data_IF_367826753017
#
_entry.id   IF_367826753017
#
_cell.length_a   1.000
_cell.length_b   1.000
_cell.length_c   1.000
_cell.angle_alpha   90.00
_cell.angle_beta   90.00
_cell.angle_gamma   90.00
#
_symmetry.space_group_name_H-M   'P 1'
#
loop_
_entity.id
_entity.type
_entity.pdbx_description
1 polymer ?
#
# COMPACT_ATOMS: atom_id res chain seq x y z
N UNK A 1 1.85 17.64 18.47
CA UNK A 1 3.11 16.50 17.61
C UNK A 1 2.23 15.73 16.78
N UNK A 2 2.89 15.44 15.51
CA UNK A 2 2.58 14.95 14.01
C UNK A 2 1.90 13.48 15.05
N UNK A 3 0.32 13.06 14.52
CA UNK A 3 0.40 11.75 15.38
C UNK A 3 0.27 10.84 14.06
N UNK A 4 1.30 9.72 13.78
CA UNK A 4 1.46 8.85 12.55
C UNK A 4 0.24 7.91 12.95
N UNK A 5 -0.56 7.27 11.94
CA UNK A 5 -1.15 6.09 11.64
C UNK A 5 -0.36 5.34 11.76
N UNK A 6 0.95 4.71 10.91
CA UNK A 6 1.77 3.38 10.62
C UNK A 6 3.31 4.30 10.67
N UNK A 7 3.78 3.66 11.40
CA UNK A 7 5.48 3.73 11.46
C UNK A 7 6.07 2.56 11.02
N UNK A 8 6.89 2.84 10.36
CA UNK A 8 8.23 1.99 9.48
C UNK A 8 9.42 2.51 10.21
N UNK A 9 10.31 1.42 10.71
CA UNK A 9 11.94 1.75 11.19
C UNK A 9 12.58 1.15 10.86
N UNK A 10 13.93 1.49 9.97
CA UNK A 10 14.64 0.24 9.02
C UNK A 10 14.11 -1.31 8.94
N UNK A 11 13.03 -1.23 8.27
CA UNK A 11 12.05 -2.25 7.78
C UNK A 11 13.43 -3.01 6.59
N UNK A 12 14.01 -4.61 6.37
CA UNK A 12 14.48 -4.65 5.70
C UNK A 12 13.66 -6.08 5.75
N UNK A 13 13.55 -6.95 4.58
CA UNK A 13 12.75 -8.25 4.06
C UNK A 13 14.20 -8.91 3.27
N UNK A 14 14.64 -10.11 3.77
CA UNK A 14 15.16 -10.80 2.90
C UNK A 14 14.64 -12.53 2.87
N UNK A 15 14.65 -12.92 1.04
CA UNK A 15 13.99 -13.60 1.34
C UNK A 15 14.86 -14.81 0.48
N UNK A 16 14.65 -16.30 0.68
CA UNK A 16 15.60 -17.33 0.34
C UNK A 16 15.96 -17.33 -1.22
N UNK A 17 17.02 -17.19 -1.63
CA UNK A 17 17.99 -18.23 -0.73
C UNK A 17 18.89 -17.17 -0.43
N UNK A 18 18.85 -15.65 -0.22
CA UNK A 18 19.43 -14.44 0.18
C UNK A 18 19.21 -13.08 -0.24
N UNK A 19 17.37 -13.38 -0.68
CA UNK A 19 17.34 -12.31 -1.78
C UNK A 19 16.96 -10.97 -1.01
N UNK A 20 17.44 -9.90 -1.10
CA UNK A 20 17.13 -8.64 -0.10
C UNK A 20 16.22 -7.97 -0.78
N UNK A 21 14.85 -8.09 -0.46
CA UNK A 21 13.77 -7.09 -1.12
C UNK A 21 13.62 -5.98 -0.61
N UNK A 22 13.60 -5.62 0.99
CA UNK A 22 13.58 -4.37 1.27
C UNK A 22 14.07 -4.18 2.17
N UNK A 23 15.12 -2.83 2.34
CA UNK A 23 16.25 -2.42 2.53
C UNK A 23 15.64 -0.81 3.40
N UNK A 24 16.18 -1.46 4.70
CA UNK A 24 16.11 -0.21 5.11
C UNK A 24 15.29 0.77 5.60
N UNK A 25 14.01 0.84 5.07
CA UNK A 25 12.86 1.40 4.75
C UNK A 25 11.99 2.23 6.23
N UNK A 26 12.61 3.38 6.27
CA UNK A 26 11.90 4.09 7.22
C UNK A 26 11.09 5.25 6.50
N UNK A 27 9.65 4.92 7.10
CA UNK A 27 8.23 6.13 6.57
C UNK A 27 7.54 6.17 7.88
N UNK A 28 6.98 6.97 7.89
CA UNK A 28 5.57 7.39 7.94
C UNK A 28 4.40 8.24 7.97
N UNK A 29 3.57 7.39 8.17
CA UNK A 29 1.99 7.34 7.31
C UNK A 29 1.30 8.66 8.34
N UNK A 30 0.90 9.57 7.78
CA UNK A 30 -0.17 10.30 8.25
C UNK A 30 -1.65 10.26 8.16
N UNK A 31 -2.35 10.81 8.72
CA UNK A 31 -3.80 10.68 9.05
C UNK A 31 -4.14 10.95 7.43
N UNK A 32 -5.49 10.17 6.78
CA UNK A 32 -6.26 10.48 5.40
C UNK A 32 -5.24 10.25 4.32
N UNK A 33 -4.31 10.26 4.52
CA UNK A 33 -3.39 10.35 3.23
C UNK A 33 -3.91 9.25 2.26
N UNK A 34 -3.52 9.33 0.47
CA UNK A 34 -3.96 8.61 0.10
C UNK A 34 -2.56 8.27 -0.98
N UNK A 35 -2.02 7.07 -0.97
CA UNK A 35 -0.77 6.34 -0.99
C UNK A 35 -0.67 5.51 -2.29
N UNK A 36 -0.23 5.69 -3.48
CA UNK A 36 0.00 4.77 -4.52
C UNK A 36 1.77 3.81 -4.43
N UNK A 37 1.54 3.02 -4.70
CA UNK A 37 2.45 2.04 -4.23
C UNK A 37 3.27 2.29 -5.76
N UNK A 38 4.67 2.23 -5.77
CA UNK A 38 5.01 2.21 -7.50
C UNK A 38 6.15 1.09 -7.32
N UNK A 39 6.24 0.16 -8.12
CA UNK A 39 8.01 0.00 -8.66
C UNK A 39 7.72 -1.46 -9.47
N UNK A 40 8.94 -2.26 -9.83
CA UNK A 40 9.13 -3.37 -11.12
C UNK A 40 8.19 -4.64 -10.62
N UNK A 41 8.47 -5.37 -11.24
CA UNK A 41 7.25 -6.65 -10.61
C UNK A 41 8.53 -7.44 -9.84
N UNK A 42 8.20 -8.05 -8.44
CA UNK A 42 9.29 -8.74 -7.81
C UNK A 42 10.19 -7.33 -6.99
N UNK A 43 9.55 -6.15 -6.69
CA UNK A 43 10.45 -5.12 -6.23
C UNK A 43 9.95 -5.21 -4.16
N UNK A 44 8.75 -6.18 -4.34
CA UNK A 44 8.13 -6.10 -3.20
C UNK A 44 7.12 -5.15 -2.82
N UNK A 45 5.96 -5.26 -3.36
CA UNK A 45 5.18 -4.15 -3.14
C UNK A 45 4.18 -4.89 -2.83
N UNK A 46 4.10 -5.80 -2.43
CA UNK A 46 2.91 -6.65 -2.31
C UNK A 46 3.19 -6.96 -0.53
N UNK A 47 4.58 -7.23 -0.77
CA UNK A 47 5.12 -7.54 0.77
C UNK A 47 4.94 -6.78 1.70
N UNK A 48 5.03 -5.12 0.97
CA UNK A 48 5.10 -4.27 1.75
C UNK A 48 3.97 -3.90 2.58
N UNK A 49 2.92 -4.65 1.85
CA UNK A 49 1.55 -4.32 2.18
C UNK A 49 1.34 -5.82 3.59
N UNK A 50 2.07 -6.48 3.02
CA UNK A 50 1.77 -7.83 3.96
C UNK A 50 2.38 -7.52 5.38
N UNK A 51 3.31 -6.35 5.26
CA UNK A 51 4.08 -6.37 6.34
C UNK A 51 3.59 -5.19 7.07
N UNK A 52 2.64 -4.45 6.38
CA UNK A 52 1.92 -3.78 6.98
C UNK A 52 1.00 -3.40 7.42
N UNK A 53 0.32 -4.85 6.77
CA UNK A 53 -0.84 -5.43 7.19
C UNK A 53 -1.05 -6.52 8.79
N UNK A 54 0.71 -6.87 9.47
CA UNK A 54 0.55 -7.89 10.39
C UNK A 54 0.76 -9.01 9.54
N UNK A 55 0.75 -9.52 8.66
CA UNK A 55 0.91 -10.86 8.11
C UNK A 55 1.97 -11.22 7.87
N UNK A 56 3.28 -10.46 7.53
CA UNK A 56 4.36 -11.27 7.60
C UNK A 56 4.87 -10.48 8.81
N UNK A 57 5.43 -10.93 9.18
CA UNK A 57 6.10 -10.95 10.49
C UNK A 57 8.29 -11.07 10.91
N UNK A 58 8.23 -11.93 9.82
CA UNK A 58 9.66 -11.97 9.57
C UNK A 58 10.40 -10.82 8.78
N UNK A 59 11.08 -9.58 9.53
CA UNK A 59 11.28 -8.63 9.14
C UNK A 59 12.20 -8.10 9.75
N UNK A 60 13.19 -7.10 9.76
CA UNK A 60 14.17 -6.92 10.10
C UNK A 60 13.45 -5.51 10.70
N UNK A 61 13.99 -4.64 11.87
CA UNK A 61 13.58 -3.50 12.10
C UNK A 61 11.86 -3.70 12.89
N UNK A 62 11.34 -2.31 12.91
CA UNK A 62 9.97 -2.28 13.31
C UNK A 62 9.08 -2.05 12.29
N UNK A 63 7.32 -2.50 12.08
CA UNK A 63 6.42 -1.90 11.05
C UNK A 63 5.29 -1.83 12.50
N UNK A 64 4.96 -0.84 13.22
CA UNK A 64 4.05 -0.45 14.17
C UNK A 64 2.54 0.18 13.66
N UNK A 65 1.80 -0.13 13.39
CA UNK A 65 0.39 0.52 13.60
C UNK A 65 0.29 1.37 15.20
N UNK A 66 -0.82 2.69 15.05
CA UNK A 66 -0.69 3.68 16.21
C UNK A 66 -1.58 2.20 16.84
N UNK A 67 -1.89 2.32 18.36
CA UNK A 67 -2.76 1.61 18.96
C UNK A 67 -3.79 2.28 18.77
N UNK A 68 -4.86 0.66 18.23
CA UNK A 68 -6.44 1.20 18.54
C UNK A 68 -7.04 1.34 16.77
N UNK A 69 -5.56 1.53 16.11
CA UNK A 69 -5.89 1.60 14.46
C UNK A 69 -6.61 -0.16 14.39
N UNK A 70 -7.56 0.52 12.91
CA UNK A 70 -8.00 -0.63 12.31
C UNK A 70 -7.52 -0.59 11.57
N UNK A 71 -6.72 -1.86 10.86
CA UNK A 71 -6.10 -2.12 9.54
C UNK A 71 -6.74 -2.72 8.71
N UNK A 72 -7.45 -2.82 7.38
CA UNK A 72 -8.05 -3.22 6.49
C UNK A 72 -7.11 -4.13 5.51
N UNK A 73 -6.86 -5.13 4.68
CA UNK A 73 -6.10 -5.34 3.90
C UNK A 73 -6.89 -6.34 2.79
N UNK A 74 -6.84 -6.24 1.93
CA UNK A 74 -7.58 -6.52 0.52
C UNK A 74 -6.07 -7.24 0.14
N UNK A 75 -5.34 -8.46 0.24
CA UNK A 75 -4.56 -9.04 -0.50
C UNK A 75 -4.83 -9.60 -2.03
N UNK A 76 -4.12 -10.03 -3.19
CA UNK A 76 -4.08 -9.88 -4.77
C UNK A 76 -4.93 -11.46 -4.53
N UNK A 77 -4.95 -12.32 -3.77
CA UNK A 77 -5.98 -13.53 -3.59
C UNK A 77 -6.62 -13.24 -2.51
N UNK A 78 -8.42 -13.16 -2.03
CA UNK A 78 -8.56 -12.81 -1.13
C UNK A 78 -9.31 -14.27 -0.43
N UNK A 79 -8.69 -14.28 0.49
CA UNK A 79 -9.47 -15.79 1.37
C UNK A 79 -11.54 -15.31 1.82
N UNK A 80 -12.40 -16.36 1.50
CA UNK A 80 -13.31 -16.03 1.86
C UNK A 80 -14.03 -17.02 2.31
N UNK A 81 -14.80 -17.73 3.10
CA UNK A 81 -15.67 -18.87 3.24
C UNK A 81 -16.15 -19.33 1.92
N UNK A 82 -16.02 -20.65 1.60
CA UNK A 82 -16.50 -20.84 0.44
C UNK A 82 -17.59 -21.62 0.51
N UNK A 83 -18.36 -21.84 1.53
CA UNK A 83 -20.05 -22.24 1.80
C UNK A 83 -20.64 -20.83 1.83
N UNK A 84 -19.99 -20.04 2.47
CA UNK A 84 -21.11 -19.03 2.54
C UNK A 84 -21.63 -18.46 1.40
N UNK A 85 -23.06 -17.49 1.54
CA UNK A 85 -23.17 -16.84 0.23
C UNK A 85 -22.74 -15.73 0.65
N UNK A 86 -22.80 -14.71 -0.88
CA UNK A 86 -22.44 -13.79 -1.31
C UNK A 86 -22.69 -12.49 0.06
N UNK A 87 -23.74 -12.79 0.68
CA UNK A 87 -24.56 -11.51 1.33
C UNK A 87 -23.85 -11.98 2.44
N UNK A 88 -23.64 -12.96 3.30
CA UNK A 88 -22.88 -13.54 4.93
C UNK A 88 -21.96 -13.23 4.13
N UNK A 89 -20.80 -13.08 3.20
CA UNK A 89 -19.29 -12.51 3.10
C UNK A 89 -19.50 -11.29 3.39
N UNK A 90 -20.08 -10.58 2.75
CA UNK A 90 -20.18 -9.15 2.87
C UNK A 90 -20.69 -8.59 4.10
N UNK A 91 -21.82 -8.98 4.80
CA UNK A 91 -22.08 -8.92 6.14
C UNK A 91 -21.17 -9.30 7.14
N UNK A 92 -20.03 -9.92 7.06
CA UNK A 92 -18.89 -10.28 7.90
C UNK A 92 -18.27 -8.87 7.83
N UNK A 93 -18.27 -7.79 6.84
CA UNK A 93 -17.40 -6.58 6.61
C UNK A 93 -18.22 -5.68 8.07
N UNK A 94 -18.94 -6.12 8.26
CA UNK A 94 -20.38 -5.09 9.27
C UNK A 94 -20.39 -5.67 10.35
N UNK A 95 -19.61 -6.84 10.69
CA UNK A 95 -19.63 -7.74 12.05
C UNK A 95 -19.99 -7.03 12.92
N UNK A 96 -19.45 -5.82 13.69
CA UNK A 96 -19.97 -4.98 14.29
C UNK A 96 -21.04 -4.19 14.46
N UNK A 97 -21.75 -3.92 13.58
CA UNK A 97 -22.77 -3.35 13.55
C UNK A 97 -23.96 -4.67 13.37
N UNK A 98 -23.49 -5.71 12.72
CA UNK A 98 -24.24 -7.09 12.72
C UNK A 98 -24.69 -7.49 14.17
N UNK A 99 -23.82 -7.68 14.95
CA UNK A 99 -23.53 -7.81 16.21
C UNK A 99 -24.41 -6.93 17.27
N UNK A 100 -24.26 -5.89 17.06
CA UNK A 100 -25.01 -5.20 17.49
C UNK A 100 -26.35 -5.00 17.18
N UNK A 101 -26.75 -4.87 16.16
CA UNK A 101 -28.53 -5.21 16.24
C UNK A 101 -28.64 -6.27 16.50
N UNK A 102 -28.11 -7.39 16.25
CA UNK A 102 -28.52 -8.42 17.51
C UNK A 102 -28.49 -8.65 18.85
N UNK A 103 -27.53 -8.10 19.45
CA UNK A 103 -27.57 -7.78 20.93
C UNK A 103 -28.53 -6.98 21.39
N UNK A 104 -28.95 -6.15 20.76
CA UNK A 104 -30.26 -4.88 20.55
C UNK A 104 -31.93 -5.60 20.88
N UNK A 105 -31.68 -6.35 19.65
CA UNK A 105 -32.65 -7.53 19.60
C UNK A 105 -33.08 -8.52 20.66
N UNK A 106 -31.59 -9.25 21.19
CA UNK A 106 -31.67 -9.77 22.53
C UNK A 106 -32.20 -9.01 23.86
N UNK A 107 -31.48 -7.42 23.76
CA UNK A 107 -31.35 -6.71 24.71
C UNK A 107 -33.30 -6.26 25.36
N UNK A 108 -33.95 -6.36 24.03
CA UNK A 108 -36.07 -5.68 23.95
C UNK A 108 -35.85 -6.94 24.34
N UNK A 109 -35.64 -8.10 24.21
CA UNK A 109 -36.56 -9.46 24.55
C UNK A 109 -35.94 -9.76 26.00
N UNK A 110 -35.23 -9.24 26.57
CA UNK A 110 -34.41 -9.47 27.81
C UNK A 110 -35.46 -8.34 29.02
N UNK A 111 -35.92 -7.42 28.57
CA UNK A 111 -36.59 -6.49 29.08
C UNK A 111 -37.73 -6.71 29.44
N UNK A 112 -38.28 -7.89 28.83
CA UNK A 112 -39.77 -8.60 29.28
C UNK A 112 -39.44 -9.66 30.06
N UNK A 113 -38.70 -9.62 30.97
CA UNK A 113 -38.11 -11.00 31.92
C UNK A 113 -38.54 -10.26 33.14
N UNK A 114 -39.00 -10.92 33.97
CA UNK A 114 -39.61 -10.95 35.37
C UNK A 114 -38.28 -10.27 36.20
N UNK A 115 -36.70 -10.55 35.66
CA UNK A 115 -35.93 -10.75 36.72
C UNK A 115 -35.25 -10.05 35.93
N UNK A 116 -35.65 -9.19 34.97
CA UNK A 116 -34.77 -8.05 34.29
C UNK A 116 -33.60 -7.04 35.08
N UNK A 117 -32.83 -7.01 35.06
CA UNK A 117 -31.37 -6.03 35.71
C UNK A 117 -31.75 -4.84 34.48
N UNK A 118 -32.36 -3.79 34.84
CA UNK A 118 -32.83 -2.62 34.34
C UNK A 118 -31.36 -2.22 33.83
N UNK A 119 -30.90 -1.53 34.87
CA UNK A 119 -29.81 -0.78 34.95
C UNK A 119 -28.35 -1.69 33.82
N UNK A 120 -28.42 -2.65 34.08
CA UNK A 120 -27.28 -3.54 33.52
C UNK A 120 -27.87 -3.23 31.71
N UNK A 121 -29.36 -3.74 31.40
CA UNK A 121 -29.92 -3.49 29.87
C UNK A 121 -29.61 -1.94 29.17
N UNK A 122 -30.08 -1.34 30.15
CA UNK A 122 -30.27 0.30 29.31
C UNK A 122 -28.53 0.53 29.32
N UNK A 123 -27.44 0.42 30.22
CA UNK A 123 -26.02 0.44 29.79
C UNK A 123 -25.64 0.02 28.35
N UNK A 124 -25.88 -1.61 28.13
CA UNK A 124 -25.48 -2.40 26.87
C UNK A 124 -26.60 -2.02 26.30
N UNK A 125 -27.70 -1.21 25.76
CA UNK A 125 -28.49 -0.60 25.10
C UNK A 125 -27.89 0.72 24.06
N UNK A 126 -27.10 1.39 25.91
CA UNK A 126 -26.61 2.61 24.94
C UNK A 126 -25.58 2.66 24.24
N UNK A 127 -24.63 1.04 24.63
CA UNK A 127 -23.50 1.13 24.38
C UNK A 127 -23.92 0.75 23.04
N UNK A 128 -24.44 -0.20 21.99
CA UNK A 128 -24.96 -0.85 20.92
C UNK A 128 -25.66 0.20 20.00
N UNK A 129 -26.20 0.76 20.43
CA UNK A 129 -26.91 2.42 19.83
C UNK A 129 -25.58 3.06 19.62
N UNK A 130 -24.85 3.35 20.65
CA UNK A 130 -23.87 4.07 19.88
C UNK A 130 -23.19 3.70 18.44
N UNK A 131 -23.33 2.13 18.54
CA UNK A 131 -22.18 1.39 17.59
C UNK A 131 -23.41 1.92 16.17
N UNK A 132 -24.66 1.73 15.93
CA UNK A 132 -25.60 1.68 15.56
C UNK A 132 -25.30 3.16 14.73
N UNK A 133 -25.73 4.48 15.32
CA UNK A 133 -25.44 5.75 15.30
C UNK A 133 -24.44 5.79 14.50
N UNK A 134 -23.18 5.44 15.13
CA UNK A 134 -21.46 5.45 14.29
C UNK A 134 -21.73 5.27 13.07
N UNK A 135 -22.65 3.74 12.62
CA UNK A 135 -22.03 3.22 11.36
C UNK A 135 -23.08 3.82 10.20
N UNK A 136 -24.42 4.56 11.01
CA UNK A 136 -24.76 5.46 10.42
C UNK A 136 -26.46 4.34 9.99
N UNK A 137 -27.97 5.15 10.18
CA UNK A 137 -28.79 4.43 9.95
C UNK A 137 -29.46 3.38 8.58
N UNK A 138 -28.65 3.64 7.55
CA UNK A 138 -28.77 3.55 6.07
C UNK A 138 -27.70 2.09 6.19
N UNK A 139 -27.42 1.36 6.47
CA UNK A 139 -26.28 0.32 6.48
C UNK A 139 -26.43 -0.80 5.38
N UNK A 140 -27.89 -1.06 5.24
CA UNK A 140 -28.62 -1.89 4.05
C UNK A 140 -28.11 -1.76 3.01
N UNK A 141 -29.06 0.04 2.70
CA UNK A 141 -28.54 0.54 1.25
C UNK A 141 -27.50 0.96 0.83
N UNK A 142 -25.85 1.34 2.06
CA UNK A 142 -25.00 1.30 1.68
C UNK A 142 -24.11 0.23 1.16
N UNK A 143 -24.90 -0.95 1.58
CA UNK A 143 -24.36 -2.55 1.01
C UNK A 143 -24.61 -2.69 -0.21
N UNK A 144 -25.83 -2.05 -0.34
CA UNK A 144 -26.54 -2.16 -1.88
C UNK A 144 -26.22 -1.22 -2.83
N UNK A 145 -25.85 -0.30 -2.28
CA UNK A 145 -25.11 1.15 -3.15
C UNK A 145 -23.40 0.25 -3.32
N UNK A 146 -22.64 -0.07 -2.64
CA UNK A 146 -21.41 -1.14 -2.63
C UNK A 146 -21.59 -2.08 -3.61
N UNK A 147 -22.60 -3.12 -3.78
CA UNK A 147 -22.89 -4.28 -4.33
C UNK A 147 -23.35 -4.15 -5.81
N UNK A 148 -23.85 -3.10 -5.97
CA UNK A 148 -24.06 -2.70 -7.55
C UNK A 148 -23.04 -2.21 -8.27
N UNK A 149 -22.62 -1.30 -7.28
CA UNK A 149 -21.02 -0.13 -8.49
C UNK A 149 -20.00 -1.29 -8.27
N UNK A 150 -20.10 -2.05 -7.72
CA UNK A 150 -18.88 -3.57 -7.68
C UNK A 150 -19.36 -4.56 -8.38
N UNK A 151 -20.53 -4.47 -9.21
CA UNK A 151 -20.94 -5.31 -9.47
C UNK A 151 -20.70 -7.16 -9.33
N UNK A 152 -21.12 -6.95 -7.86
CA UNK A 152 -21.37 -8.46 -7.05
C UNK A 152 -22.17 -9.17 -7.95
N UNK A 153 -21.99 -10.15 -7.50
CA UNK A 153 -22.95 -11.81 -7.96
C UNK A 153 -24.22 -11.43 -6.85
N UNK A 154 -25.33 -12.49 -7.29
CA UNK A 154 -26.45 -12.42 -6.65
C UNK A 154 -26.22 -12.71 -4.73
N UNK A 155 -27.00 -11.85 -3.99
CA UNK A 155 -26.75 -12.27 -2.84
C UNK A 155 -26.27 -13.91 -2.61
N UNK A 156 -27.43 -14.64 -3.07
CA UNK A 156 -27.77 -16.01 -2.46
C UNK A 156 -26.57 -16.75 -3.08
N UNK A 157 -25.83 -16.27 -4.38
CA UNK A 157 -24.32 -17.31 -4.84
C UNK A 157 -23.27 -17.72 -3.68
N UNK A 158 -23.26 -18.84 -3.95
CA UNK A 158 -22.03 -19.37 -2.96
C UNK A 158 -20.56 -19.10 -3.59
N UNK A 159 -20.25 -18.66 -2.22
CA UNK A 159 -18.86 -18.17 -2.79
C UNK A 159 -17.96 -18.54 -3.55
N UNK A 160 -18.21 -20.66 -2.99
CA UNK A 160 -17.06 -21.62 -4.00
C UNK A 160 -17.03 -21.87 -4.96
N UNK A 161 -18.30 -21.18 -5.66
CA UNK A 161 -18.59 -21.25 -6.85
C UNK A 161 -18.34 -19.96 -7.73
N UNK A 162 -17.66 -19.15 -6.96
CA UNK A 162 -17.64 -18.06 -7.48
C UNK A 162 -16.35 -17.51 -8.77
N UNK A 163 -15.99 -17.00 -10.04
CA UNK A 163 -14.91 -17.03 -10.38
C UNK A 163 -14.02 -16.13 -9.66
N UNK A 164 -12.40 -16.43 -9.48
CA UNK A 164 -11.81 -15.46 -8.96
C UNK A 164 -11.80 -13.94 -8.74
N UNK A 165 -11.76 -13.40 -9.99
CA UNK A 165 -12.59 -12.01 -10.00
C UNK A 165 -14.12 -11.56 -9.30
N UNK A 166 -14.84 -12.52 -8.81
CA UNK A 166 -15.94 -11.83 -8.53
C UNK A 166 -15.63 -12.28 -7.01
N UNK A 167 -15.27 -13.15 -6.62
CA UNK A 167 -14.35 -13.18 -5.07
C UNK A 167 -13.62 -11.97 -4.61
N UNK A 168 -13.51 -11.29 -5.62
CA UNK A 168 -11.82 -10.49 -5.30
C UNK A 168 -12.92 -9.13 -5.21
N UNK A 169 -14.32 -9.14 -5.64
CA UNK A 169 -15.29 -7.94 -5.66
C UNK A 169 -15.85 -8.03 -4.28
N UNK A 170 -16.07 -9.52 -4.27
CA UNK A 170 -17.03 -9.20 -2.91
C UNK A 170 -15.93 -9.26 -1.68
N UNK A 171 -14.42 -9.66 -1.66
CA UNK A 171 -13.88 -9.20 -0.23
C UNK A 171 -13.43 -7.87 -0.41
N UNK A 172 -13.82 -6.95 -1.83
CA UNK A 172 -13.27 -5.38 -1.53
C UNK A 172 -14.48 -5.15 -0.91
N UNK A 173 -15.61 -5.10 -1.53
CA UNK A 173 -17.22 -4.51 -1.09
C UNK A 173 -16.87 -4.70 0.62
N UNK A 174 -16.91 -5.98 1.11
CA UNK A 174 -16.76 -6.63 2.87
C UNK A 174 -15.62 -5.92 3.07
N UNK A 175 -14.77 -5.63 2.70
CA UNK A 175 -13.34 -5.07 3.36
C UNK A 175 -14.07 -3.14 2.87
N UNK A 176 -14.49 -2.54 2.13
CA UNK A 176 -14.96 -0.82 2.21
C UNK A 176 -15.71 -0.17 3.13
N UNK A 177 -16.63 -1.66 3.20
CA UNK A 177 -18.29 -1.72 4.05
C UNK A 177 -17.50 -2.15 5.70
N UNK A 178 -16.42 -2.18 5.80
CA UNK A 178 -15.77 -2.57 7.16
C UNK A 178 -15.06 -0.70 8.11
N UNK A 179 -14.86 -0.17 7.08
CA UNK A 179 -14.52 1.33 7.48
C UNK A 179 -13.20 1.16 8.37
N UNK A 180 -12.55 0.67 7.75
CA UNK A 180 -11.67 0.77 8.84
C UNK A 180 -10.84 1.74 8.99
N UNK A 181 -9.66 2.14 9.63
CA UNK A 181 -8.76 3.42 9.66
C UNK A 181 -7.61 3.42 8.48
N UNK A 182 -7.11 2.26 8.00
CA UNK A 182 -6.13 2.87 7.20
C UNK A 182 -6.43 1.34 6.52
N UNK A 183 -6.56 1.35 4.93
CA UNK A 183 -6.98 0.45 4.01
C UNK A 183 -5.56 0.33 2.98
N UNK A 184 -5.24 -1.29 2.89
CA UNK A 184 -4.30 -1.71 2.76
C UNK A 184 -4.90 -2.00 1.22
N UNK A 185 -4.49 -1.91 0.31
CA UNK A 185 -4.91 -2.83 -1.06
C UNK A 185 -3.99 -2.90 -2.44
N UNK A 186 -3.87 -4.42 -2.39
CA UNK A 186 -2.89 -4.63 -3.34
C UNK A 186 -3.98 -4.86 -5.19
N UNK A 187 -3.38 -4.47 -5.99
CA UNK A 187 -4.39 -3.96 -7.27
C UNK A 187 -6.31 -4.19 -7.30
N UNK A 188 -6.40 -3.66 -6.31
CA UNK A 188 -7.63 -3.30 -6.02
C UNK A 188 -8.30 -2.80 -7.41
N UNK A 189 -8.09 -2.18 -8.62
CA UNK A 189 -8.49 -2.29 -9.91
C UNK A 189 -8.88 -3.76 -10.77
N UNK A 190 -7.55 -4.59 -10.34
CA UNK A 190 -7.89 -5.97 -11.38
C UNK A 190 -9.62 -6.41 -11.16
N UNK A 191 -9.52 -7.23 -12.08
CA UNK A 191 -11.14 -7.41 -12.91
C UNK A 191 -12.62 -6.51 -12.40
N UNK A 192 -12.16 -5.56 -12.36
CA UNK A 192 -13.14 -4.45 -12.37
C UNK A 192 -13.49 -3.64 -13.69
N UNK A 193 -14.46 -3.38 -13.96
CA UNK A 193 -14.79 -2.32 -15.02
C UNK A 193 -14.66 -1.13 -15.01
N UNK A 194 -14.65 -0.02 -15.70
CA UNK A 194 -14.26 1.43 -15.69
C UNK A 194 -14.95 2.05 -14.82
N UNK A 195 -16.30 1.74 -14.94
CA UNK A 195 -17.53 2.18 -14.09
C UNK A 195 -17.20 2.18 -12.14
N UNK A 196 -16.97 0.41 -11.87
CA UNK A 196 -16.18 -0.06 -10.51
C UNK A 196 -15.37 1.10 -10.57
N UNK A 197 -14.08 0.91 -11.06
CA UNK A 197 -12.94 1.45 -10.96
C UNK A 197 -13.46 3.01 -10.50
N UNK A 198 -14.27 3.89 -11.38
CA UNK A 198 -14.45 5.07 -11.35
C UNK A 198 -14.95 5.66 -9.79
N UNK A 199 -16.15 4.59 -9.30
CA UNK A 199 -16.84 4.34 -8.32
C UNK A 199 -15.98 3.79 -7.54
N UNK A 200 -14.71 3.57 -7.03
CA UNK A 200 -13.81 2.80 -6.34
C UNK A 200 -12.76 4.08 -5.96
N UNK A 201 -12.45 4.63 -6.96
CA UNK A 201 -11.68 6.47 -6.86
C UNK A 201 -12.37 7.16 -6.29
N UNK A 202 -13.35 7.47 -6.77
CA UNK A 202 -14.38 8.45 -5.72
C UNK A 202 -15.00 8.45 -4.44
N UNK A 203 -14.91 7.11 -4.04
CA UNK A 203 -15.08 6.11 -2.78
C UNK A 203 -13.60 6.20 -1.73
N UNK A 204 -12.62 6.32 -2.44
CA UNK A 204 -11.29 6.42 -1.80
C UNK A 204 -10.92 7.86 -1.70
N UNK A 205 -11.44 8.47 -2.52
CA UNK A 205 -11.22 9.71 -1.94
C UNK A 205 -11.87 10.76 -0.80
N UNK A 206 -12.95 10.43 -0.73
CA UNK A 206 -13.78 10.48 0.13
C UNK A 206 -13.44 9.95 1.52
N UNK A 207 -13.19 8.76 1.37
CA UNK A 207 -12.86 7.79 2.56
C UNK A 207 -11.69 8.42 3.32
N UNK A 208 -12.08 8.83 5.06
CA UNK A 208 -11.55 9.95 5.92
C UNK A 208 -10.34 8.62 6.64
N UNK A 209 -9.67 7.67 6.35
CA UNK A 209 -8.80 6.99 6.37
C UNK A 209 -7.79 6.98 5.94
N UNK A 210 -6.53 6.34 5.77
CA UNK A 210 -5.06 6.40 4.94
C UNK A 210 -5.59 5.03 4.25
N UNK A 211 -4.80 5.30 3.05
CA UNK A 211 -4.88 4.49 1.83
C UNK A 211 -3.32 4.40 1.15
N UNK A 212 -3.39 2.92 1.06
CA UNK A 212 -2.22 2.58 0.18
C UNK A 212 -2.41 1.65 -0.71
N UNK A 213 -2.10 1.98 -1.83
CA UNK A 213 -2.49 0.91 -2.69
C UNK A 213 -1.47 1.09 -3.65
N UNK A 214 -1.55 -0.22 -3.86
CA UNK A 214 -0.58 -1.09 -5.26
C UNK A 214 -1.41 -1.34 -6.20
N UNK A 215 -1.13 -0.60 -7.40
CA UNK A 215 -1.76 -0.78 -8.61
C UNK A 215 -0.84 -0.42 -10.03
N UNK A 216 -0.96 -0.79 -10.96
CA UNK A 216 -0.31 -0.38 -12.18
C UNK A 216 -1.17 0.22 -13.14
N UNK A 217 -2.44 1.00 -12.48
CA UNK A 217 -3.25 1.25 -13.08
C UNK A 217 -2.75 2.83 -12.85
N UNK A 218 -2.76 3.77 -13.63
CA UNK A 218 -2.05 4.87 -13.76
C UNK A 218 -3.25 6.16 -13.77
N UNK A 219 -3.85 5.79 -14.18
CA UNK A 219 -5.57 6.48 -14.34
C UNK A 219 -5.90 6.76 -12.64
N UNK A 220 -6.14 5.43 -12.01
CA UNK A 220 -6.16 5.07 -10.74
C UNK A 220 -5.45 6.24 -10.07
N UNK A 221 -4.08 6.02 -10.14
CA UNK A 221 -3.09 6.52 -9.16
C UNK A 221 -2.91 7.96 -9.37
N UNK A 222 -3.69 8.56 -10.72
CA UNK A 222 -3.56 9.98 -10.90
C UNK A 222 -4.65 10.51 -10.17
N UNK A 223 -5.78 9.89 -9.80
CA UNK A 223 -7.07 10.41 -9.49
C UNK A 223 -6.98 9.92 -8.06
N UNK A 224 -6.65 9.10 -7.05
CA UNK A 224 -6.70 8.51 -6.13
C UNK A 224 -5.78 9.06 -5.28
N UNK A 225 -4.36 9.08 -5.61
CA UNK A 225 -2.88 9.20 -5.07
C UNK A 225 -2.41 10.62 -4.40
N UNK A 226 -2.47 11.07 -3.33
CA UNK A 226 -1.86 12.12 -3.27
C UNK A 226 -0.36 12.52 -2.96
N UNK A 227 0.12 11.01 -2.78
CA UNK A 227 1.78 10.38 -2.48
C UNK A 227 2.08 9.40 -3.70
N UNK A 228 3.26 9.62 -3.55
CA UNK A 228 3.66 8.42 -4.07
C UNK A 228 4.69 7.41 -3.56
N UNK A 229 4.81 6.36 -3.21
CA UNK A 229 5.95 5.65 -2.84
C UNK A 229 6.61 4.42 -3.93
N UNK A 230 7.62 5.00 -4.40
CA UNK A 230 8.51 4.41 -5.22
C UNK A 230 9.09 2.71 -4.40
N UNK A 231 9.20 1.82 -4.91
CA UNK A 231 10.40 0.81 -4.69
C UNK A 231 11.34 0.80 -5.85
N UNK A 232 12.20 1.41 -5.04
CA UNK A 232 13.26 1.15 -6.51
C UNK A 232 14.63 0.19 -5.64
N UNK A 233 14.84 -0.41 -6.08
CA UNK A 233 15.99 -1.37 -5.32
C UNK A 233 16.25 -1.70 -3.93
N UNK A 234 14.75 -1.72 -3.38
CA UNK A 234 14.67 -2.44 -2.11
C UNK A 234 14.00 -1.42 -1.64
N UNK A 235 14.66 -0.02 -1.70
CA UNK A 235 14.52 1.46 -1.08
C UNK A 235 12.76 2.01 -1.26
N UNK A 236 12.60 2.75 -0.40
CA UNK A 236 11.12 3.25 -0.78
C UNK A 236 11.27 4.90 -0.31
N UNK A 237 10.80 5.42 -1.97
CA UNK A 237 11.25 6.63 -2.11
C UNK A 237 9.89 7.69 -1.60
N UNK A 238 9.51 8.49 -1.01
CA UNK A 238 7.94 8.88 -1.38
C UNK A 238 8.25 10.38 -2.13
N UNK A 239 7.33 10.36 -3.03
CA UNK A 239 7.02 11.99 -4.00
C UNK A 239 5.52 12.45 -3.13
N UNK A 240 5.56 13.34 -3.26
CA UNK A 240 4.69 14.60 -3.34
C UNK A 240 3.54 14.29 -4.50
N UNK A 241 2.71 14.14 -4.47
CA UNK A 241 1.69 14.43 -5.92
C UNK A 241 1.21 13.20 -6.32
N UNK A 242 0.35 13.24 -7.27
CA UNK A 242 -0.05 11.62 -8.11
C UNK A 242 1.13 10.97 -9.30
N UNK A 243 0.41 10.01 -9.78
CA UNK A 243 1.41 9.37 -10.89
C UNK A 243 1.97 10.59 -11.69
N UNK A 244 1.67 11.61 -12.53
CA UNK A 244 2.13 12.53 -13.71
C UNK A 244 3.10 13.32 -12.78
N UNK A 245 2.43 13.79 -11.82
CA UNK A 245 3.89 14.50 -10.74
C UNK A 245 4.91 13.67 -10.69
N UNK A 246 4.89 12.48 -10.18
CA UNK A 246 6.05 11.28 -10.06
C UNK A 246 6.39 11.41 -11.20
N UNK A 247 6.05 11.64 -11.94
CA UNK A 247 6.90 10.88 -13.50
C UNK A 247 8.10 12.05 -14.04
N UNK A 248 7.36 13.32 -14.30
CA UNK A 248 8.02 14.38 -14.04
C UNK A 248 8.83 14.78 -13.21
N UNK A 249 8.70 14.76 -11.75
CA UNK A 249 10.09 14.16 -10.57
C UNK A 249 11.03 13.74 -10.97
N UNK A 250 10.63 12.26 -11.26
CA UNK A 250 11.45 11.21 -11.63
C UNK A 250 12.43 11.36 -12.87
N UNK A 251 11.85 12.57 -14.28
CA UNK A 251 12.66 12.73 -15.59
C UNK A 251 13.52 13.54 -14.67
N UNK A 252 13.29 14.46 -13.65
CA UNK A 252 14.30 15.31 -13.57
C UNK A 252 15.11 15.14 -12.85
N UNK A 253 14.91 14.02 -11.89
CA UNK A 253 15.85 13.37 -11.40
C UNK A 253 17.26 12.96 -12.19
N UNK A 254 16.24 12.17 -12.84
CA UNK A 254 17.64 10.70 -13.95
C UNK A 254 18.30 12.08 -14.83
N UNK A 255 17.86 12.92 -15.32
CA UNK A 255 18.42 14.24 -15.73
C UNK A 255 19.29 14.66 -15.15
N UNK A 256 19.16 14.64 -14.16
CA UNK A 256 20.52 15.28 -13.08
C UNK A 256 21.30 14.54 -12.69
N UNK A 257 20.78 12.89 -12.41
CA UNK A 257 21.86 12.01 -12.09
C UNK A 257 22.57 11.66 -13.13
N UNK A 258 22.33 11.54 -14.46
CA UNK A 258 22.89 11.85 -16.03
C UNK A 258 24.24 12.59 -16.07
N UNK A 259 23.71 14.15 -15.84
CA UNK A 259 24.39 15.14 -16.01
C UNK A 259 25.26 14.99 -14.71
N UNK A 260 25.31 14.28 -13.56
CA UNK A 260 25.96 14.51 -12.79
C UNK A 260 27.04 13.14 -12.53
N UNK A 261 26.71 12.54 -13.25
CA UNK A 261 27.70 10.94 -13.71
C UNK A 261 28.59 10.96 -15.02
N UNK A 262 28.05 12.04 -15.73
CA UNK A 262 28.81 12.61 -17.19
C UNK A 262 29.96 13.38 -16.46
N UNK A 263 29.75 13.97 -15.87
CA UNK A 263 31.03 15.33 -14.88
C UNK A 263 31.84 14.31 -14.13
N UNK A 264 31.24 13.06 -13.32
CA UNK A 264 31.88 12.22 -12.47
C UNK A 264 33.11 11.25 -13.63
N UNK A 265 32.57 10.77 -14.75
CA UNK A 265 33.01 10.65 -15.90
C UNK A 265 34.09 10.91 -16.23
N UNK A 266 34.13 12.49 -16.84
CA UNK A 266 34.58 13.40 -17.43
C UNK A 266 36.06 13.59 -16.29
N UNK A 267 35.88 13.40 -15.30
CA UNK A 267 36.78 14.01 -14.41
C UNK A 267 37.42 12.71 -14.01
N UNK A 268 36.72 11.61 -13.90
CA UNK A 268 37.91 10.52 -13.51
C UNK A 268 38.69 9.76 -15.01
N UNK A 269 38.32 10.83 -16.16
CA UNK A 269 39.37 10.09 -17.40
C UNK A 269 40.41 11.57 -17.53
N UNK A 270 40.06 12.56 -16.62
CA UNK A 270 41.72 13.21 -16.72
C UNK A 270 42.58 13.11 -15.82
N UNK A 271 41.63 12.51 -14.71
CA UNK A 271 42.66 11.97 -13.61
C UNK A 271 43.34 10.53 -13.85
N UNK A 272 42.62 10.18 -14.87
CA UNK A 272 43.62 8.51 -15.30
C UNK A 272 44.50 9.10 -16.34
N UNK A 273 44.48 10.12 -16.87
CA UNK A 273 44.75 10.74 -18.25
C UNK A 273 46.43 11.34 -17.42
N UNK A 274 46.00 11.96 -16.29
CA UNK A 274 47.18 12.66 -15.51
C UNK A 274 47.83 11.70 -14.70
N UNK A 275 47.64 10.46 -14.14
CA UNK A 275 48.65 9.35 -13.61
C UNK A 275 48.95 8.67 -14.77
N UNK A 276 48.62 8.77 -16.06
CA UNK A 276 49.40 8.19 -17.40
C UNK A 276 50.40 8.76 -17.55
N UNK A 277 50.75 10.23 -17.46
CA UNK A 277 51.42 11.12 -18.45
C UNK A 277 52.70 11.58 -16.89
N UNK A 278 52.54 11.14 -15.58
CA UNK A 278 53.17 11.74 -15.19
C UNK A 278 53.85 10.72 -14.09
N UNK A 279 54.96 9.72 -14.19
CA UNK A 279 55.30 8.56 -13.41
C UNK A 279 56.10 9.22 -12.63
N UNK A 280 57.09 10.29 -13.04
CA UNK A 280 58.03 11.44 -12.14
C UNK A 280 57.57 12.26 -10.80
N UNK A 281 56.33 12.75 -10.80
CA UNK A 281 55.93 13.51 -10.14
C UNK A 281 55.18 12.69 -8.53
N UNK A 282 55.68 11.91 -8.28
CA UNK A 282 54.93 10.89 -7.51
C UNK A 282 54.90 11.20 -5.85
N UNK A 283 55.59 12.40 -5.59
CA UNK A 283 56.16 12.51 -4.07
C UNK A 283 55.25 13.63 -3.19
N UNK A 284 54.07 13.29 -2.36
CA UNK A 284 53.74 13.62 -1.31
C UNK A 284 52.09 14.34 -2.15
N UNK A 285 51.96 15.55 -3.41
CA UNK A 285 50.60 15.89 -3.67
C UNK A 285 49.89 14.78 -4.83
N UNK A 286 50.31 13.25 -4.96
CA UNK A 286 49.86 12.48 -5.92
C UNK A 286 49.13 11.52 -4.74
N UNK A 287 49.45 11.26 -3.69
CA UNK A 287 48.30 10.33 -2.51
C UNK A 287 47.37 10.83 -2.70
N UNK A 288 46.65 12.30 -2.55
CA UNK A 288 45.49 13.03 -2.02
C UNK A 288 44.74 12.45 -3.69
N UNK A 289 45.05 12.37 -4.58
CA UNK A 289 44.78 12.31 -6.13
C UNK A 289 44.62 11.17 -6.37
N UNK A 290 45.56 9.84 -5.92
CA UNK A 290 45.23 8.48 -5.81
C UNK A 290 43.92 7.95 -5.73
N UNK A 291 43.97 8.38 -3.88
CA UNK A 291 42.93 8.22 -3.31
C UNK A 291 41.74 8.50 -3.75
N UNK A 292 41.20 9.45 -4.47
CA UNK A 292 39.96 10.37 -5.11
C UNK A 292 39.70 9.44 -6.01
N UNK A 293 40.57 8.89 -7.10
CA UNK A 293 40.82 8.12 -8.12
C UNK A 293 40.28 6.81 -7.76
N UNK A 294 40.43 6.33 -6.84
CA UNK A 294 40.33 4.94 -5.77
C UNK A 294 39.04 4.95 -5.70
N UNK A 295 38.63 6.18 -4.92
CA UNK A 295 36.73 6.72 -4.50
C UNK A 295 35.95 6.37 -5.54
N UNK A 296 36.80 7.25 -6.69
CA UNK A 296 35.38 7.32 -7.70
C UNK A 296 35.36 6.14 -8.23
N UNK A 297 36.64 4.98 -8.51
CA UNK A 297 36.57 4.02 -9.02
C UNK A 297 35.85 2.53 -8.30
N UNK A 298 35.95 2.85 -6.66
CA UNK A 298 35.45 2.10 -5.89
C UNK A 298 33.71 2.38 -6.22
N UNK A 299 33.53 3.66 -6.24
CA UNK A 299 31.70 3.72 -6.66
C UNK A 299 31.30 3.37 -8.08
N UNK A 300 32.11 3.40 -8.87
CA UNK A 300 31.73 2.52 -10.28
C UNK A 300 31.40 0.84 -10.09
N UNK A 301 32.27 0.32 -9.22
CA UNK A 301 32.42 -0.97 -8.71
C UNK A 301 31.10 -1.68 -8.26
N UNK A 302 30.72 -1.07 -7.68
CA UNK A 302 29.39 -0.52 -6.79
C UNK A 302 28.38 -0.81 -7.98
N UNK A 303 27.38 0.18 -8.53
CA UNK A 303 27.42 0.44 -9.43
C UNK A 303 26.74 -0.64 -10.82
N UNK A 304 27.86 -1.19 -11.29
CA UNK A 304 27.94 -1.88 -12.12
C UNK A 304 27.41 -3.33 -11.72
N UNK A 305 27.50 -3.53 -10.50
CA UNK A 305 26.99 -4.98 -9.81
C UNK A 305 25.73 -4.88 -9.18
N UNK A 306 24.92 -3.68 -9.56
CA UNK A 306 23.56 -3.59 -9.10
C UNK A 306 22.80 -3.03 -10.63
N UNK A 307 23.29 -2.95 -11.86
CA UNK A 307 22.90 -2.86 -13.33
C UNK A 307 22.95 -3.77 -13.92
N UNK A 308 21.85 -4.78 -13.76
CA UNK A 308 21.49 -5.98 -14.41
C UNK A 308 20.22 -6.06 -14.64
N UNK A 309 19.40 -4.92 -14.80
CA UNK A 309 18.00 -5.06 -15.08
C UNK A 309 17.91 -4.35 -16.28
N UNK A 310 18.05 -4.85 -17.90
CA UNK A 310 17.53 -4.56 -18.98
C UNK A 310 16.03 -3.51 -19.25
N UNK A 311 15.99 -2.39 -19.25
CA UNK A 311 15.25 -1.56 -19.17
C UNK A 311 14.83 -1.86 -20.41
N UNK A 312 13.37 -2.22 -20.86
CA UNK A 312 12.70 -2.27 -22.36
C UNK A 312 11.89 -1.16 -22.37
N UNK A 313 11.93 0.32 -22.87
CA UNK A 313 11.44 1.23 -23.06
C UNK A 313 9.97 0.47 -24.23
N UNK A 314 8.61 0.93 -23.35
CA UNK A 314 7.33 0.13 -24.01
C UNK A 314 7.20 1.23 -24.90
N UNK A 315 7.38 0.50 -26.76
CA UNK A 315 7.06 1.41 -27.69
C UNK A 315 5.83 1.86 -27.96
N UNK A 316 5.55 3.32 -28.26
CA UNK A 316 4.22 3.64 -28.31
C UNK A 316 3.02 3.18 -29.02
N UNK A 317 1.76 2.89 -28.64
CA UNK A 317 1.11 2.54 -28.94
C UNK A 317 0.66 3.21 -30.46
N UNK A 318 1.13 2.47 -31.96
CA UNK A 318 0.84 2.79 -33.34
C UNK A 318 -1.24 2.82 -33.27
N UNK A 319 -1.61 3.73 -33.14
CA UNK A 319 -2.69 3.84 -33.00
C UNK A 319 -3.75 3.32 -34.04
#
# INVERSE_FOLDING_TARGET
MAQYVYTMNRVGKIVPPKRQILKDISLSFFPGAKIGVLGLNGAGKSTLLRIMAGVDKDIEGDAVPMPGIRVGYLPQEPELRADASVREAVEEGLGEVMEARKRLEEIYAAYAEPDADFDKLAADQARYEAILATAGSDTDHQMEIAADALRLPSWEAVIGQLSGGEKRRVALCRLLLSKPDMLLLDEPTNHLDAESVEWLEQFLQRFPGTVVAVTHDRYFLDNAAEWILELDRGHGIPWKGNYSSWLEQKEERLQTEAKQEAARIKTMKAELEWVRQNPKGRQAKSKARLARFEELSAYEHQKRNETQEIFIPVAERLG
#
